data_IF_001054492779
#
_entry.id   IF_001054492779
#
_cell.length_a   1.000
_cell.length_b   1.000
_cell.length_c   1.000
_cell.angle_alpha   90.00
_cell.angle_beta   90.00
_cell.angle_gamma   90.00
#
_symmetry.space_group_name_H-M   'P 1'
#
loop_
_entity.id
_entity.type
_entity.pdbx_description
1 polymer ?
#
# COMPACT_ATOMS: atom_id res chain seq x y z
N UNK A 1 -21.19 -8.24 0.64
CA UNK A 1 -20.09 -8.23 1.20
C UNK A 1 -20.42 -9.25 2.56
N UNK A 2 -19.55 -10.43 2.60
CA UNK A 2 -19.89 -10.95 4.43
C UNK A 2 -18.56 -10.15 5.41
N UNK A 3 -19.00 -10.34 6.82
CA UNK A 3 -18.16 -9.91 7.67
C UNK A 3 -16.48 -10.39 7.17
N UNK A 4 -16.53 -11.66 7.38
CA UNK A 4 -15.05 -12.48 7.01
C UNK A 4 -14.68 -11.93 6.11
N UNK A 5 -15.30 -12.00 5.10
CA UNK A 5 -14.62 -11.23 3.75
C UNK A 5 -13.54 -9.80 3.58
N UNK A 6 -14.66 -8.83 4.43
CA UNK A 6 -14.30 -7.68 4.78
C UNK A 6 -13.13 -7.63 5.72
N UNK A 7 -13.25 -8.45 6.94
CA UNK A 7 -12.25 -8.69 7.88
C UNK A 7 -10.96 -8.96 7.36
N UNK A 8 -10.86 -9.74 6.28
CA UNK A 8 -9.86 -10.91 5.11
C UNK A 8 -8.94 -9.74 4.86
N UNK A 9 -10.25 -8.74 3.65
CA UNK A 9 -9.93 -7.32 3.11
C UNK A 9 -8.50 -6.47 3.86
N UNK A 10 -9.49 -6.06 5.01
CA UNK A 10 -8.77 -5.21 5.94
C UNK A 10 -7.65 -5.76 6.84
N UNK A 11 -7.34 -6.75 7.00
CA UNK A 11 -6.44 -7.66 7.43
C UNK A 11 -4.78 -7.70 6.08
N UNK A 12 -5.57 -8.03 5.09
CA UNK A 12 -4.36 -7.76 4.16
C UNK A 12 -3.73 -6.42 3.57
N UNK A 13 -4.57 -5.40 3.51
CA UNK A 13 -4.69 -4.19 3.54
C UNK A 13 -3.87 -3.60 4.51
N UNK A 14 -3.75 -3.65 6.36
CA UNK A 14 -2.93 -3.54 6.85
C UNK A 14 -1.66 -4.19 6.83
N UNK A 15 -1.59 -5.36 6.02
CA UNK A 15 -0.56 -5.53 6.30
C UNK A 15 0.34 -4.72 4.73
N UNK A 16 -0.65 -5.28 3.75
CA UNK A 16 0.41 -4.36 2.47
C UNK A 16 0.86 -2.62 3.01
N UNK A 17 -0.22 -2.24 3.68
CA UNK A 17 0.60 -0.38 4.10
C UNK A 17 1.67 -0.76 5.46
N UNK A 18 1.60 -1.52 5.78
CA UNK A 18 2.88 -2.12 7.06
C UNK A 18 4.20 -1.89 6.17
N UNK A 19 4.19 -2.00 4.83
CA UNK A 19 5.46 -2.54 4.11
C UNK A 19 5.59 -1.24 3.70
N UNK A 20 7.20 -0.61 4.11
CA UNK A 20 7.30 0.53 3.51
C UNK A 20 7.65 0.39 1.87
N UNK A 21 7.28 1.05 1.01
CA UNK A 21 7.46 1.25 -0.24
C UNK A 21 7.61 2.97 -0.56
N UNK A 22 7.97 2.67 -2.20
CA UNK A 22 8.03 4.95 -2.47
C UNK A 22 7.24 5.76 -1.40
N UNK A 23 6.40 5.27 -1.76
CA UNK A 23 5.29 6.12 -0.72
C UNK A 23 5.18 6.22 0.95
N UNK A 24 5.56 5.04 1.39
CA UNK A 24 6.24 5.67 2.46
C UNK A 24 7.43 5.96 3.42
N UNK A 25 8.31 5.69 2.34
CA UNK A 25 9.73 6.29 2.01
C UNK A 25 9.24 7.95 2.07
N UNK A 26 8.75 8.31 1.45
CA UNK A 26 8.27 9.80 0.90
C UNK A 26 7.76 10.21 2.21
N UNK A 27 6.95 9.79 2.80
CA UNK A 27 6.40 10.19 3.95
C UNK A 27 7.20 9.93 4.95
N UNK A 28 8.03 9.52 5.44
CA UNK A 28 9.00 9.52 6.69
C UNK A 28 10.26 10.41 6.11
N UNK A 29 10.36 10.99 4.94
CA UNK A 29 11.13 11.67 3.98
C UNK A 29 11.12 13.37 4.54
N UNK A 30 9.37 13.52 4.39
CA UNK A 30 8.71 14.92 4.87
C UNK A 30 8.42 14.99 5.89
N UNK A 31 8.56 13.69 7.07
CA UNK A 31 8.10 13.82 8.30
C UNK A 31 9.72 14.38 8.91
N UNK A 32 10.97 13.65 8.41
CA UNK A 32 12.06 13.89 9.27
C UNK A 32 12.79 14.99 8.86
N UNK A 33 12.37 15.68 7.33
CA UNK A 33 13.40 16.70 6.40
C UNK A 33 12.08 18.10 7.26
N UNK A 34 10.82 17.97 7.26
CA UNK A 34 10.17 19.20 7.51
C UNK A 34 9.51 19.20 8.96
N UNK A 35 9.48 18.31 9.56
CA UNK A 35 8.44 18.10 11.03
C UNK A 35 7.24 17.73 10.31
N UNK A 36 6.17 17.66 11.44
CA UNK A 36 4.75 17.18 11.89
C UNK A 36 4.13 18.47 10.58
N UNK A 37 4.72 19.49 10.45
CA UNK A 37 4.09 20.44 9.74
C UNK A 37 3.67 20.10 8.18
N UNK A 38 3.92 19.11 7.62
CA UNK A 38 4.15 18.25 6.60
C UNK A 38 2.80 17.14 6.25
N UNK A 39 2.77 16.66 7.27
CA UNK A 39 1.58 15.49 7.77
C UNK A 39 0.58 15.33 7.05
N UNK A 40 -0.64 16.96 7.14
CA UNK A 40 -1.71 17.12 6.44
C UNK A 40 -1.49 16.68 4.79
N UNK A 41 -0.41 18.07 4.25
CA UNK A 41 0.03 18.11 2.85
C UNK A 41 0.07 16.82 2.22
N UNK A 42 1.29 16.27 2.85
CA UNK A 42 1.67 14.57 2.84
C UNK A 42 0.36 13.75 2.79
N UNK A 43 0.14 13.08 3.44
CA UNK A 43 -1.26 12.23 3.65
C UNK A 43 -2.23 12.81 2.80
N UNK A 44 -2.64 13.78 2.75
CA UNK A 44 -4.16 13.88 1.83
C UNK A 44 -3.40 13.53 0.24
N UNK A 45 -2.26 13.80 0.12
CA UNK A 45 -1.50 13.78 -1.52
C UNK A 45 -1.62 12.17 -1.29
N UNK A 46 -1.01 11.26 0.15
CA UNK A 46 -1.28 9.88 -0.11
C UNK A 46 -2.42 9.27 -0.59
N UNK A 47 -3.41 10.13 -0.06
CA UNK A 47 -5.13 9.09 -0.34
C UNK A 47 -5.25 9.50 -1.18
N UNK A 48 -5.70 10.76 -1.84
CA UNK A 48 -5.96 10.98 -3.29
C UNK A 48 -5.10 10.12 -3.92
N UNK A 49 -3.85 9.96 -4.01
CA UNK A 49 -3.08 9.23 -4.67
C UNK A 49 -3.39 7.58 -4.53
N UNK A 50 -3.96 7.18 -3.55
CA UNK A 50 -4.33 5.95 -3.46
C UNK A 50 -5.91 5.92 -3.78
N UNK A 51 -6.62 6.70 -3.86
CA UNK A 51 -8.27 6.56 -4.20
C UNK A 51 -7.58 6.59 -6.20
N UNK A 52 -7.03 7.67 -6.36
CA UNK A 52 -6.94 7.64 -7.71
C UNK A 52 -6.22 6.08 -8.53
N UNK A 53 -5.01 5.42 -8.02
CA UNK A 53 -5.13 4.57 -8.42
C UNK A 53 -5.96 3.34 -8.04
N UNK A 54 -6.57 3.37 -7.30
CA UNK A 54 -7.16 2.46 -6.53
C UNK A 54 -8.48 1.97 -7.50
N UNK A 55 -9.19 3.58 -7.78
CA UNK A 55 -10.85 3.37 -8.86
C UNK A 55 -10.19 3.30 -10.13
N UNK A 56 -8.87 3.52 -10.78
CA UNK A 56 -8.39 3.31 -11.90
C UNK A 56 -7.79 1.72 -12.34
N UNK A 57 -7.29 1.09 -11.37
CA UNK A 57 -7.60 -0.50 -11.15
C UNK A 57 -8.68 -0.57 -11.23
N UNK A 58 -9.52 -0.56 -10.94
CA UNK A 58 -10.61 -1.28 -10.19
C UNK A 58 -11.32 -0.84 -11.63
N UNK A 59 -11.74 0.11 -12.29
CA UNK A 59 -12.50 0.51 -13.53
C UNK A 59 -11.74 -0.33 -14.92
N UNK A 60 -10.19 0.22 -14.86
CA UNK A 60 -9.60 -0.70 -15.84
C UNK A 60 -9.98 -2.25 -16.01
N UNK A 61 -9.83 -2.93 -14.47
CA UNK A 61 -10.32 -4.07 -14.57
C UNK A 61 -11.50 -4.71 -14.77
N UNK A 62 -12.63 -3.61 -14.45
CA UNK A 62 -14.27 -4.09 -14.56
C UNK A 62 -14.44 -4.27 -16.46
N UNK A 63 -13.49 -3.12 -17.45
CA UNK A 63 -13.10 -3.30 -18.35
C UNK A 63 -12.60 -4.62 -19.07
N UNK A 64 -11.46 -4.88 -18.57
CA UNK A 64 -10.50 -5.96 -18.70
C UNK A 64 -12.00 -7.69 -18.64
N UNK A 65 -12.82 -7.27 -17.35
CA UNK A 65 -13.82 -8.29 -16.44
C UNK A 65 -14.65 -8.89 -18.15
N UNK A 66 -15.23 -7.58 -18.55
CA UNK A 66 -16.49 -7.55 -19.38
C UNK A 66 -15.79 -8.45 -20.98
N UNK A 67 -14.38 -7.78 -21.02
CA UNK A 67 -13.82 -8.40 -22.44
C UNK A 67 -13.12 -9.92 -22.82
N UNK A 68 -12.49 -10.24 -21.14
CA UNK A 68 -11.97 -11.49 -21.32
C UNK A 68 -11.31 -12.29 -19.92
N UNK A 69 -12.63 -13.15 -19.42
CA UNK A 69 -11.49 -13.76 -18.26
C UNK A 69 -10.55 -14.84 -17.93
N UNK A 70 -9.96 -14.98 -19.53
CA UNK A 70 -8.41 -15.28 -19.52
C UNK A 70 -7.03 -14.48 -19.53
N UNK A 71 -7.56 -13.24 -19.93
CA UNK A 71 -6.96 -11.97 -19.54
C UNK A 71 -7.13 -11.66 -17.95
N UNK A 72 -8.06 -11.55 -17.34
CA UNK A 72 -8.09 -11.67 -15.92
C UNK A 72 -7.15 -12.59 -15.50
N UNK A 73 -7.53 -14.03 -15.39
CA UNK A 73 -6.60 -15.01 -14.81
C UNK A 73 -5.23 -14.90 -14.77
N UNK A 74 -4.64 -14.32 -16.56
CA UNK A 74 -3.03 -13.97 -16.73
C UNK A 74 -2.91 -12.96 -15.70
N UNK A 75 -3.47 -11.78 -15.61
CA UNK A 75 -3.17 -10.37 -15.11
C UNK A 75 -2.92 -11.29 -13.29
N UNK A 76 -4.32 -11.62 -12.98
CA UNK A 76 -4.12 -12.47 -11.59
C UNK A 76 -2.90 -13.42 -11.19
N UNK A 77 -2.57 -14.08 -12.22
CA UNK A 77 -1.00 -14.85 -11.92
C UNK A 77 0.11 -13.90 -12.16
N UNK A 78 0.32 -13.26 -12.94
CA UNK A 78 1.24 -12.17 -12.84
C UNK A 78 1.21 -10.89 -11.40
N UNK A 79 -0.04 -10.42 -11.02
CA UNK A 79 0.04 -10.11 -9.45
C UNK A 79 0.43 -10.67 -8.73
N UNK A 80 0.20 -12.29 -8.66
CA UNK A 80 0.59 -13.04 -7.14
C UNK A 80 1.61 -13.01 -7.39
N UNK A 81 2.70 -13.37 -8.56
CA UNK A 81 3.95 -13.66 -9.10
C UNK A 81 4.35 -12.24 -8.34
N UNK A 82 4.30 -10.88 -8.60
CA UNK A 82 4.41 -10.00 -8.35
C UNK A 82 4.77 -9.49 -6.04
N UNK A 83 3.54 -9.88 -6.34
CA UNK A 83 3.12 -9.96 -3.96
C UNK A 83 3.96 -10.55 -4.12
N UNK A 84 4.65 -11.99 -4.69
CA UNK A 84 5.59 -13.17 -4.26
C UNK A 84 7.27 -12.83 -4.21
N UNK A 85 7.29 -11.76 -5.22
CA UNK A 85 8.54 -10.73 -5.26
C UNK A 85 8.81 -9.61 -4.52
N UNK A 86 7.73 -8.70 -4.39
CA UNK A 86 7.51 -7.68 -3.10
C UNK A 86 8.12 -8.24 -1.75
N UNK A 87 7.58 -9.48 -1.74
CA UNK A 87 7.87 -9.92 -0.36
C UNK A 87 9.01 -10.36 -0.20
N UNK A 88 9.49 -10.97 -1.08
CA UNK A 88 11.14 -11.08 -1.34
C UNK A 88 11.83 -10.44 -0.83
N UNK A 89 11.57 -9.21 -2.03
CA UNK A 89 12.59 -7.74 -2.02
C UNK A 89 12.39 -7.03 -0.40
N UNK A 90 10.80 -7.36 0.39
CA UNK A 90 10.76 -6.65 1.75
C UNK A 90 11.76 -7.58 2.80
N UNK A 91 11.50 -8.86 2.27
CA UNK A 91 12.49 -9.76 3.62
C UNK A 91 14.04 -9.52 3.12
N UNK A 92 14.70 -9.25 1.88
CA UNK A 92 15.89 -9.14 1.70
C UNK A 92 15.91 -7.31 1.88
N UNK A 93 15.51 -6.55 1.92
CA UNK A 93 15.36 -5.40 2.25
C UNK A 93 17.01 -4.61 3.52
N UNK A 94 17.48 -3.86 2.60
CA UNK A 94 18.76 -3.25 3.60
C UNK A 94 18.03 -2.38 5.37
N UNK A 95 18.88 -3.15 5.86
CA UNK A 95 18.76 -1.89 7.42
C UNK A 95 19.16 -0.80 6.99
N UNK A 96 18.67 0.79 7.03
CA UNK A 96 19.14 1.88 7.02
C UNK A 96 19.32 2.36 8.13
N UNK A 97 21.16 2.38 8.40
CA UNK A 97 21.55 2.89 9.80
C UNK A 97 23.01 3.53 9.07
N UNK A 98 22.53 5.22 9.42
CA UNK A 98 23.24 5.97 9.23
C UNK A 98 22.54 7.36 9.55
N UNK A 99 23.45 8.22 10.31
CA UNK A 99 22.91 9.51 10.54
C UNK A 99 22.49 10.40 9.71
N UNK A 100 21.37 11.06 9.48
CA UNK A 100 20.31 11.82 8.71
C UNK A 100 20.42 13.14 9.73
N UNK A 101 21.20 14.56 8.98
CA UNK A 101 21.18 15.19 9.76
C UNK A 101 20.06 16.17 10.41
N UNK A 102 19.73 16.56 11.04
CA UNK A 102 18.73 17.43 11.45
C UNK A 102 18.85 18.72 10.65
N UNK A 103 17.54 19.03 9.70
CA UNK A 103 17.48 19.87 8.80
C UNK A 103 16.72 20.75 9.19
N UNK A 104 16.14 21.00 9.87
CA UNK A 104 15.76 22.29 10.60
C UNK A 104 15.65 23.52 10.16
N UNK A 105 16.66 23.38 9.49
CA UNK A 105 17.16 24.91 8.23
C UNK A 105 17.14 24.55 6.76
N UNK A 106 16.18 23.53 6.79
CA UNK A 106 15.37 23.28 5.18
C UNK A 106 14.44 24.70 5.12
N UNK A 107 14.47 25.05 3.09
CA UNK A 107 13.64 26.34 3.05
C UNK A 107 12.43 25.42 3.18
N UNK A 108 11.30 25.94 3.88
CA UNK A 108 9.46 25.90 4.13
C UNK A 108 9.09 25.58 2.48
N UNK A 109 8.76 24.35 2.28
CA UNK A 109 8.27 23.97 0.70
C UNK A 109 6.62 24.09 1.50
N UNK A 110 6.81 24.90 -0.13
CA UNK A 110 4.90 24.80 -0.15
C UNK A 110 4.09 23.48 -0.19
N UNK A 111 2.91 23.79 0.67
CA UNK A 111 2.16 22.21 1.19
C UNK A 111 1.68 21.93 -0.27
N UNK A 112 1.02 22.33 -1.01
CA UNK A 112 0.58 22.16 -2.28
C UNK A 112 1.54 20.99 -2.88
N UNK A 113 3.31 21.56 -3.32
CA UNK A 113 4.29 20.92 -3.87
C UNK A 113 3.96 19.22 -3.15
N UNK A 114 4.36 19.71 -1.66
CA UNK A 114 4.16 18.60 -0.90
C UNK A 114 2.95 17.46 -1.63
N UNK A 115 1.92 17.89 -1.18
CA UNK A 115 0.81 17.18 -1.99
C UNK A 115 0.89 16.75 -2.80
N UNK A 116 1.27 17.36 -4.11
CA UNK A 116 1.38 16.96 -5.46
C UNK A 116 2.10 15.89 -6.03
N UNK A 117 3.19 16.25 -4.97
CA UNK A 117 4.25 15.09 -5.01
C UNK A 117 3.63 13.86 -4.09
N UNK A 118 3.77 13.85 -3.52
CA UNK A 118 2.91 12.80 -2.72
C UNK A 118 1.91 11.72 -3.51
N UNK A 119 0.84 12.70 -4.02
CA UNK A 119 -0.36 12.03 -5.18
C UNK A 119 0.34 11.35 -6.14
N UNK A 120 1.22 12.15 -6.89
CA UNK A 120 1.89 11.50 -8.38
C UNK A 120 2.98 9.76 -7.76
N UNK A 121 3.54 10.25 -6.61
CA UNK A 121 4.45 8.79 -6.34
C UNK A 121 3.21 7.84 -5.69
N UNK A 122 2.66 8.18 -5.66
CA UNK A 122 1.42 7.46 -5.07
C UNK A 122 0.56 6.88 -5.64
N UNK A 123 0.09 7.56 -6.47
CA UNK A 123 -1.23 6.97 -7.70
C UNK A 123 -0.09 6.73 -8.90
N UNK A 124 0.85 6.66 -8.48
CA UNK A 124 1.63 5.79 -9.75
C UNK A 124 2.48 4.97 -9.15
N UNK A 125 2.72 4.72 -7.78
CA UNK A 125 3.20 3.26 -7.17
C UNK A 125 2.75 2.09 -7.65
N UNK A 126 3.54 0.85 -8.40
CA UNK A 126 3.67 -0.47 -8.94
C UNK A 126 3.40 -1.30 -7.82
N UNK A 127 3.51 -0.94 -6.17
CA UNK A 127 3.13 -2.00 -5.24
C UNK A 127 1.39 -1.92 -4.76
N UNK A 128 1.38 -0.55 -5.02
CA UNK A 128 -0.28 -0.18 -4.68
C UNK A 128 -1.21 -0.85 -6.20
N UNK A 129 -0.80 -0.60 -7.16
CA UNK A 129 -1.80 -0.31 -8.45
C UNK A 129 -1.43 -2.14 -8.69
N UNK A 130 -0.41 -2.90 -8.28
CA UNK A 130 -0.59 -4.22 -8.47
C UNK A 130 -1.62 -4.90 -7.39
N UNK A 131 -1.27 -4.76 -6.31
CA UNK A 131 -1.95 -5.31 -5.24
C UNK A 131 -3.59 -4.66 -5.53
N UNK A 132 -3.91 -3.62 -5.75
CA UNK A 132 -5.50 -3.21 -6.58
C UNK A 132 -5.65 -4.47 -7.62
N UNK A 133 -5.41 -4.59 -8.41
CA UNK A 133 -5.47 -5.19 -9.68
C UNK A 133 -5.30 -6.59 -9.50
N UNK A 134 -4.57 -7.47 -8.61
CA UNK A 134 -4.78 -8.79 -8.21
C UNK A 134 -5.23 -9.14 -6.75
N UNK A 135 -5.31 -8.37 -5.77
CA UNK A 135 -5.90 -8.62 -4.72
C UNK A 135 -7.29 -7.99 -3.95
N UNK A 136 -7.63 -6.87 -4.68
CA UNK A 136 -8.73 -6.31 -4.37
C UNK A 136 -9.57 -7.53 -4.81
N UNK A 137 -9.78 -7.99 -6.05
CA UNK A 137 -11.26 -8.47 -6.31
C UNK A 137 -11.66 -9.81 -6.27
N UNK A 138 -10.61 -10.51 -5.36
CA UNK A 138 -10.68 -11.46 -4.83
C UNK A 138 -11.58 -11.23 -3.18
N UNK A 139 -12.13 -10.11 -2.92
CA UNK A 139 -12.93 -9.84 -1.83
C UNK A 139 -14.51 -9.25 -2.26
N UNK A 140 -14.43 -9.18 -4.17
CA UNK A 140 -15.78 -8.99 -4.44
C UNK A 140 -16.78 -10.35 -5.03
N UNK A 141 -17.53 -10.04 -4.48
CA UNK A 141 -18.72 -11.36 -4.75
C UNK A 141 -19.41 -10.87 -6.43
N UNK A 142 -19.11 -11.38 -6.86
CA UNK A 142 -19.55 -11.40 -8.73
C UNK A 142 -21.58 -11.44 -8.47
N UNK A 143 -21.82 -11.91 -7.57
CA UNK A 143 -23.37 -11.86 -7.80
C UNK A 143 -24.07 -10.56 -7.14
N UNK A 144 -22.98 -10.14 -6.78
CA UNK A 144 -23.70 -8.93 -5.94
C UNK A 144 -22.97 -7.63 -6.56
N UNK A 145 -23.85 -6.33 -6.41
CA UNK A 145 -23.73 -5.25 -7.11
C UNK A 145 -22.15 -4.20 -6.45
N UNK A 146 -21.53 -4.47 -8.13
CA UNK A 146 -20.41 -3.82 -7.82
C UNK A 146 -19.77 -3.07 -6.97
N UNK A 147 -20.57 -1.63 -7.90
CA UNK A 147 -19.81 -0.41 -7.23
C UNK A 147 -20.13 -0.38 -5.36
N UNK A 148 -21.30 -0.76 -5.00
CA UNK A 148 -21.23 -0.98 -3.51
C UNK A 148 -20.42 -1.55 -2.88
N UNK A 149 -19.65 -2.46 -3.57
CA UNK A 149 -18.45 -3.44 -2.81
C UNK A 149 -17.32 -2.65 -3.13
N UNK A 150 -16.95 -2.02 -3.98
CA UNK A 150 -15.90 -1.32 -4.21
C UNK A 150 -15.72 -0.01 -3.21
N UNK A 151 -17.27 0.81 -3.39
CA UNK A 151 -16.71 1.86 -2.11
C UNK A 151 -16.74 0.98 -1.19
N UNK A 152 -17.03 0.29 -0.39
CA UNK A 152 -16.61 -0.10 0.84
C UNK A 152 -15.02 -0.27 1.30
N UNK A 153 -14.14 -1.54 0.40
CA UNK A 153 -13.67 -1.73 0.24
C UNK A 153 -12.20 -0.39 0.01
N UNK A 154 -12.88 0.53 -0.80
CA UNK A 154 -11.92 1.64 -1.49
C UNK A 154 -12.10 2.42 -0.16
N UNK A 155 -13.47 2.62 0.99
CA UNK A 155 -13.15 3.55 2.22
C UNK A 155 -12.57 2.87 3.33
N UNK A 156 -12.32 1.25 3.00
CA UNK A 156 -11.51 0.62 3.83
C UNK A 156 -10.34 1.20 3.75
N UNK A 157 -9.81 0.83 2.08
CA UNK A 157 -8.29 1.10 2.10
C UNK A 157 -8.10 2.39 2.83
N UNK A 158 -8.44 3.41 1.96
CA UNK A 158 -7.86 5.14 2.40
C UNK A 158 -8.16 4.87 4.00
N UNK A 159 -9.22 4.63 4.45
CA UNK A 159 -9.23 5.01 5.72
C UNK A 159 -7.91 3.91 6.70
N UNK A 160 -7.56 3.01 6.14
CA UNK A 160 -5.92 2.33 6.90
C UNK A 160 -4.25 3.40 6.26
N UNK A 161 -5.23 3.49 5.10
CA UNK A 161 -4.04 3.97 4.35
C UNK A 161 -3.52 5.65 4.89
N UNK A 162 -4.40 6.14 4.96
CA UNK A 162 -4.60 7.68 5.84
C UNK A 162 -3.74 7.52 7.61
N UNK A 163 -4.35 6.63 7.92
CA UNK A 163 -3.90 5.92 9.76
C UNK A 163 -2.72 5.69 9.37
N UNK A 164 -2.07 4.81 8.64
CA UNK A 164 -0.87 4.13 8.64
C UNK A 164 0.23 5.26 8.11
N UNK A 165 -0.24 6.72 6.69
CA UNK A 165 0.63 7.14 6.77
C UNK A 165 0.58 8.38 8.45
N UNK A 166 -0.48 8.41 8.41
CA UNK A 166 0.00 9.36 9.87
C UNK A 166 1.02 8.47 10.92
N UNK A 167 0.54 7.47 11.38
CA UNK A 167 1.72 6.52 12.48
C UNK A 167 2.81 7.01 11.84
N UNK A 168 3.24 6.73 10.38
CA UNK A 168 4.80 6.99 10.15
C UNK A 168 5.02 8.33 10.70
N UNK A 169 4.31 9.40 9.90
CA UNK A 169 4.60 10.78 10.50
C UNK A 169 5.08 10.73 11.88
N UNK A 170 4.13 10.52 12.57
CA UNK A 170 4.15 10.63 13.91
C UNK A 170 5.36 9.56 14.54
N UNK A 171 5.69 8.80 13.96
CA UNK A 171 7.01 8.00 14.59
C UNK A 171 8.07 8.15 13.76
N UNK A 172 7.86 8.94 12.50
CA UNK A 172 9.58 9.51 12.44
C UNK A 172 9.60 10.38 13.38
N UNK A 173 8.87 11.17 13.07
CA UNK A 173 8.87 12.53 14.51
C UNK A 173 9.56 11.92 15.87
N UNK A 174 8.64 10.98 16.49
CA UNK A 174 8.75 10.91 17.92
C UNK A 174 10.30 9.38 17.99
N UNK A 175 10.73 9.25 16.65
CA UNK A 175 11.18 7.59 16.91
C UNK A 175 12.65 8.49 16.01
N UNK A 176 12.92 9.70 16.03
CA UNK A 176 14.21 10.01 15.37
C UNK A 176 15.46 9.39 15.86
N UNK A 177 15.49 8.79 17.13
CA UNK A 177 16.56 8.17 17.68
C UNK A 177 15.77 6.27 17.73
N UNK A 178 14.59 5.88 17.75
CA UNK A 178 14.51 4.85 17.83
C UNK A 178 13.67 3.87 16.65
N UNK A 179 13.33 4.55 15.61
CA UNK A 179 13.39 3.58 14.52
C UNK A 179 15.01 2.94 13.89
N UNK A 180 16.06 3.79 13.89
CA UNK A 180 16.96 3.42 13.81
C UNK A 180 17.71 2.04 14.16
N UNK A 181 17.02 1.31 15.05
CA UNK A 181 17.37 -0.14 15.45
C UNK A 181 16.82 -0.69 14.65
N UNK A 182 18.31 -1.51 14.08
CA UNK A 182 18.33 -2.43 13.11
C UNK A 182 17.32 -3.60 13.22
N UNK A 183 16.78 -4.00 14.86
CA UNK A 183 16.17 -4.96 15.11
C UNK A 183 14.69 -4.92 14.76
N UNK A 184 13.99 -4.03 14.87
CA UNK A 184 12.80 -3.39 14.73
C UNK A 184 12.60 -3.39 12.82
N UNK A 185 13.25 -3.14 12.51
CA UNK A 185 13.40 -2.88 11.02
C UNK A 185 13.65 -4.35 10.15
N UNK A 186 14.37 -4.71 11.13
CA UNK A 186 14.09 -6.90 10.29
C UNK A 186 13.10 -7.32 10.87
N UNK A 187 12.49 -7.18 12.01
CA UNK A 187 11.00 -7.57 12.03
C UNK A 187 10.01 -7.58 11.54
N UNK A 188 9.59 -6.09 11.21
CA UNK A 188 9.03 -5.62 9.94
C UNK A 188 9.18 -5.99 8.67
N UNK A 189 10.14 -5.69 8.05
CA UNK A 189 10.52 -6.54 7.01
C UNK A 189 10.66 -7.94 6.76
N UNK A 190 10.93 -8.52 7.51
CA UNK A 190 10.51 -10.33 7.47
C UNK A 190 8.84 -10.75 7.73
N UNK A 191 8.22 -9.99 9.12
CA UNK A 191 6.90 -10.17 9.09
C UNK A 191 5.95 -9.84 8.30
N UNK A 192 6.20 -8.67 7.47
CA UNK A 192 5.72 -8.08 6.25
C UNK A 192 6.02 -9.04 4.64
N UNK A 193 7.22 -9.23 4.59
CA UNK A 193 7.87 -10.13 3.52
C UNK A 193 7.18 -11.55 3.59
N UNK A 194 6.64 -11.98 4.63
CA UNK A 194 6.38 -13.77 4.51
C UNK A 194 4.80 -13.46 4.44
N UNK A 195 4.67 -12.11 4.88
CA UNK A 195 2.75 -11.90 4.69
C UNK A 195 2.27 -11.54 3.15
N UNK A 196 3.25 -11.16 2.62
CA UNK A 196 3.33 -10.86 1.07
C UNK A 196 3.10 -12.25 0.26
N UNK A 197 4.41 -12.59 0.67
CA UNK A 197 4.10 -14.28 -0.43
C UNK A 197 2.81 -14.94 0.29
N UNK A 198 2.57 -15.20 1.29
CA UNK A 198 1.64 -16.03 1.76
C UNK A 198 0.05 -15.37 0.70
N UNK A 199 -0.21 -13.78 0.71
CA UNK A 199 -0.95 -13.48 -0.23
C UNK A 199 -0.93 -13.43 -1.44
N UNK A 200 0.14 -13.58 -1.69
CA UNK A 200 1.07 -14.03 -3.25
C UNK A 200 0.41 -15.69 -3.91
N UNK A 201 0.70 -16.71 -2.86
CA UNK A 201 0.86 -17.88 -2.29
C UNK A 201 -0.77 -18.18 -2.70
N UNK A 202 -1.36 -17.47 -1.71
CA UNK A 202 -3.05 -17.92 -1.98
C UNK A 202 -3.56 -17.40 -3.17
N UNK A 203 -3.59 -15.89 -3.55
CA UNK A 203 -3.81 -15.66 -5.19
C UNK A 203 -3.92 -16.73 -6.24
N UNK A 204 -2.32 -17.56 -6.34
CA UNK A 204 -1.99 -18.48 -7.32
C UNK A 204 -2.94 -19.73 -6.85
N UNK A 205 -3.22 -20.31 -5.29
CA UNK A 205 -3.90 -21.50 -4.99
C UNK A 205 -5.45 -21.45 -5.03
N UNK A 206 -5.98 -20.43 -5.19
CA UNK A 206 -7.14 -20.44 -5.19
C UNK A 206 -8.00 -21.17 -6.47
N UNK A 207 -7.20 -21.47 -7.45
CA UNK A 207 -7.47 -22.38 -8.56
C UNK A 207 -7.63 -23.67 -8.62
N UNK A 208 -7.04 -24.15 -6.79
CA UNK A 208 -6.89 -25.43 -7.13
C UNK A 208 -7.93 -26.26 -5.96
N UNK A 209 -8.85 -25.29 -5.26
CA UNK A 209 -10.04 -25.41 -4.56
C UNK A 209 -11.52 -25.30 -5.19
N UNK A 210 -11.04 -25.40 -6.72
CA UNK A 210 -12.45 -25.17 -7.01
C UNK A 210 -12.66 -26.02 -8.58
N UNK A 211 -11.72 -26.58 -9.00
CA UNK A 211 -11.75 -27.69 -10.17
C UNK A 211 -12.08 -29.30 -8.92
#
# INVERSE_FOLDING_TARGET
MSIETWLAFAAASCIMLAIPGPTILLVISYALGHGRKTALATVTGVTLGDFTAMTASLAGLGALLATSATLFTILKLIGAAYLMFLGIKLWRAPIVTGPMGDNDNLPEEKPLKILLHAYVVTALNPKSIVFFIAFVPQFLDLSKPFLQQTVILEATFLTLAALNSLVYVFVADMARGFIRKASVQRVVNRTGGTLLIAAGAVTAGYRRMAA
#
